data_IF_915331060276
#
_entry.id   IF_915331060276
#
_cell.length_a   1.000
_cell.length_b   1.000
_cell.length_c   1.000
_cell.angle_alpha   90.00
_cell.angle_beta   90.00
_cell.angle_gamma   90.00
#
_symmetry.space_group_name_H-M   'P 1'
#
loop_
_entity.id
_entity.type
_entity.pdbx_description
1 polymer ?
#
# COMPACT_ATOMS: atom_id res chain seq x y z
N UNK A 1 -34.39 -24.46 18.04
CA UNK A 1 -33.88 -23.48 16.90
C UNK A 1 -33.53 -21.84 17.56
N UNK A 2 -32.30 -21.45 17.90
CA UNK A 2 -32.42 -19.66 18.42
C UNK A 2 -32.91 -19.41 17.66
N UNK A 3 -33.82 -17.99 18.15
CA UNK A 3 -34.43 -17.27 17.19
C UNK A 3 -33.59 -15.91 17.89
N UNK A 4 -33.08 -14.87 17.14
CA UNK A 4 -32.50 -14.20 17.08
C UNK A 4 -33.53 -12.79 17.04
N UNK A 5 -32.28 -11.84 17.36
CA UNK A 5 -33.63 -10.44 17.75
C UNK A 5 -34.05 -10.15 16.02
N UNK A 6 -35.92 -10.18 16.77
CA UNK A 6 -36.49 -9.63 15.09
C UNK A 6 -36.96 -11.19 14.82
N UNK A 7 -36.92 -11.87 15.85
CA UNK A 7 -38.20 -13.08 15.39
C UNK A 7 -37.61 -14.43 14.45
N UNK A 8 -36.15 -13.86 13.93
CA UNK A 8 -35.25 -14.79 12.69
C UNK A 8 -34.52 -15.14 13.35
N UNK A 9 -33.84 -15.93 11.91
CA UNK A 9 -32.65 -16.99 12.66
C UNK A 9 -31.72 -16.58 11.65
N UNK A 10 -30.23 -16.71 11.81
CA UNK A 10 -29.07 -16.60 11.24
C UNK A 10 -29.08 -17.15 9.77
N UNK A 11 -29.65 -18.60 9.63
CA UNK A 11 -30.29 -19.51 8.43
C UNK A 11 -31.08 -18.73 7.66
N UNK A 12 -32.32 -18.42 7.95
CA UNK A 12 -33.22 -17.49 6.98
C UNK A 12 -32.76 -16.49 6.26
N UNK A 13 -31.75 -15.38 7.50
CA UNK A 13 -31.22 -14.10 7.03
C UNK A 13 -30.43 -14.37 6.09
N UNK A 14 -29.53 -15.46 6.23
CA UNK A 14 -28.17 -16.32 5.41
C UNK A 14 -28.97 -16.32 3.89
N UNK A 15 -30.05 -16.91 4.19
CA UNK A 15 -30.80 -17.68 3.18
C UNK A 15 -30.98 -16.00 1.69
N UNK A 16 -31.28 -15.21 2.46
CA UNK A 16 -31.74 -13.76 1.72
C UNK A 16 -30.73 -12.90 0.94
N UNK A 17 -29.33 -13.06 1.40
CA UNK A 17 -28.48 -12.54 1.04
C UNK A 17 -28.44 -12.70 -0.68
N UNK A 18 -28.16 -11.97 -1.05
CA UNK A 18 -27.72 -11.97 -3.02
C UNK A 18 -26.41 -11.68 -3.26
N UNK A 19 -25.64 -11.47 -4.30
CA UNK A 19 -24.26 -11.08 -4.74
C UNK A 19 -24.67 -9.78 -5.23
N UNK A 20 -24.61 -8.51 -4.39
CA UNK A 20 -24.48 -7.18 -5.06
C UNK A 20 -23.17 -6.68 -5.36
N UNK A 21 -22.17 -7.58 -6.00
CA UNK A 21 -20.82 -6.89 -6.09
C UNK A 21 -20.89 -7.29 -7.50
N UNK A 22 -22.01 -8.25 -8.43
CA UNK A 22 -21.79 -8.11 -9.69
C UNK A 22 -21.43 -7.09 -10.69
N UNK A 23 -22.15 -5.96 -10.08
CA UNK A 23 -22.10 -4.25 -10.88
C UNK A 23 -20.48 -3.59 -10.65
N UNK A 24 -19.91 -3.90 -9.97
CA UNK A 24 -19.10 -3.03 -9.61
C UNK A 24 -17.38 -3.72 -10.07
N UNK A 25 -17.04 -2.73 -10.53
CA UNK A 25 -15.16 -2.82 -11.25
C UNK A 25 -14.09 -2.86 -10.26
N UNK A 26 -13.41 -3.87 -9.73
CA UNK A 26 -11.97 -3.46 -9.35
C UNK A 26 -11.04 -2.60 -9.60
N UNK A 27 -10.70 -2.00 -8.81
CA UNK A 27 -9.50 -0.66 -9.53
C UNK A 27 -8.45 -1.49 -10.49
N UNK A 28 -7.96 -1.05 -11.41
CA UNK A 28 -7.23 -1.32 -12.53
C UNK A 28 -5.81 -1.27 -12.25
N UNK A 29 -4.88 -1.95 -12.60
CA UNK A 29 -3.84 -1.58 -12.58
C UNK A 29 -3.28 -0.29 -13.73
N UNK A 30 -4.05 0.03 -14.38
CA UNK A 30 -4.54 1.25 -14.98
C UNK A 30 -4.34 2.42 -14.04
N UNK A 31 -5.10 2.25 -13.42
CA UNK A 31 -5.52 3.26 -12.05
C UNK A 31 -4.88 3.16 -10.90
N UNK A 32 -4.19 2.16 -11.04
CA UNK A 32 -2.71 2.25 -9.91
C UNK A 32 -1.68 2.85 -10.28
N UNK A 33 -1.65 2.97 -11.53
CA UNK A 33 -0.07 3.20 -12.34
C UNK A 33 -0.21 4.94 -12.29
N UNK A 34 -1.86 5.58 -12.04
CA UNK A 34 -1.92 6.89 -12.58
C UNK A 34 -1.95 6.98 -11.12
N UNK A 35 -2.15 6.85 -10.04
CA UNK A 35 -1.49 7.15 -8.97
C UNK A 35 -0.15 7.12 -8.23
N UNK A 36 0.49 6.44 -8.94
CA UNK A 36 1.91 6.29 -8.92
C UNK A 36 2.46 7.28 -9.42
N UNK A 37 2.01 7.62 -10.65
CA UNK A 37 2.48 8.98 -11.02
C UNK A 37 1.96 10.13 -10.37
N UNK A 38 0.71 9.90 -10.08
CA UNK A 38 0.50 11.57 -9.47
C UNK A 38 1.02 11.73 -8.23
N UNK A 39 2.00 10.61 -6.88
CA UNK A 39 2.91 10.71 -6.01
C UNK A 39 4.07 11.31 -6.50
N UNK A 40 4.19 10.64 -7.59
CA UNK A 40 5.87 11.30 -8.43
C UNK A 40 5.78 12.62 -8.61
N UNK A 41 4.15 13.26 -9.38
CA UNK A 41 4.38 14.47 -9.80
C UNK A 41 4.64 15.67 -8.35
N UNK A 42 3.83 14.88 -6.75
CA UNK A 42 3.70 15.31 -5.89
C UNK A 42 5.39 15.63 -5.33
N UNK A 43 5.97 14.48 -5.57
CA UNK A 43 7.45 14.34 -4.99
C UNK A 43 8.09 15.29 -6.10
N UNK A 44 8.27 15.59 -7.43
CA UNK A 44 8.87 16.72 -7.99
C UNK A 44 8.66 17.93 -7.51
N UNK A 45 7.47 18.64 -7.41
CA UNK A 45 7.12 19.77 -6.61
C UNK A 45 7.23 20.13 -4.75
N UNK A 46 7.38 18.77 -4.20
CA UNK A 46 8.06 18.92 -2.94
C UNK A 46 9.63 18.62 -2.89
N UNK A 47 10.65 18.40 -4.20
CA UNK A 47 11.86 18.02 -4.16
C UNK A 47 11.93 16.91 -3.15
N UNK A 48 11.35 15.78 -3.32
CA UNK A 48 11.11 14.38 -2.26
C UNK A 48 11.85 13.88 -3.28
N UNK A 49 12.79 12.75 -3.05
CA UNK A 49 13.73 11.61 -3.91
C UNK A 49 13.08 10.39 -4.22
N UNK A 50 12.55 9.59 -3.06
CA UNK A 50 11.66 8.96 -2.85
C UNK A 50 10.63 9.14 -1.75
N UNK A 51 9.77 7.97 -2.02
CA UNK A 51 8.76 7.52 -0.94
C UNK A 51 8.50 6.20 -0.90
N UNK A 52 8.91 5.95 0.29
CA UNK A 52 8.75 5.15 1.10
C UNK A 52 7.25 4.39 1.47
N UNK A 53 6.45 3.54 0.75
CA UNK A 53 5.11 2.86 1.54
C UNK A 53 5.26 1.35 1.94
N UNK A 54 5.20 1.23 3.01
CA UNK A 54 5.19 0.28 4.13
C UNK A 54 4.08 -0.83 4.08
N UNK A 55 4.22 -1.68 3.98
CA UNK A 55 2.86 -2.36 4.33
C UNK A 55 1.70 -2.03 5.42
N UNK A 56 0.48 -2.28 4.20
CA UNK A 56 -0.60 -1.82 4.61
C UNK A 56 -1.52 -1.02 3.81
N UNK A 57 -1.84 -0.24 3.95
CA UNK A 57 -3.36 0.66 3.32
C UNK A 57 -2.36 1.16 1.85
N UNK A 58 -1.81 1.85 2.68
CA UNK A 58 -0.81 2.78 1.68
C UNK A 58 -0.04 1.86 0.46
N UNK A 59 0.65 0.72 0.86
CA UNK A 59 1.24 0.03 -0.06
C UNK A 59 -0.10 -0.88 -0.76
N UNK A 60 -0.96 -0.86 -0.72
CA UNK A 60 -2.46 -1.44 -1.34
C UNK A 60 -3.00 -0.14 -2.14
N UNK A 61 -3.34 0.73 -1.69
CA UNK A 61 -3.56 2.14 -2.29
C UNK A 61 -2.84 2.33 -3.99
N UNK A 62 -1.72 2.32 -3.73
CA UNK A 62 -0.81 2.68 -4.99
C UNK A 62 -0.05 1.28 -6.10
N UNK A 63 -0.50 -0.07 -5.38
CA UNK A 63 0.58 -1.43 -5.81
C UNK A 63 -0.78 -2.02 -6.24
N UNK A 64 -1.92 -1.81 -5.18
CA UNK A 64 -2.84 -3.13 -5.08
C UNK A 64 -2.40 -4.26 -5.08
N UNK A 65 -0.99 -4.13 -4.11
CA UNK A 65 -0.52 -5.27 -3.37
C UNK A 65 -0.77 -5.38 -1.80
N UNK A 66 -1.70 -6.18 -1.60
CA UNK A 66 -2.52 -6.66 -0.04
C UNK A 66 -1.24 -6.98 0.35
N UNK A 67 -0.90 -6.62 1.36
CA UNK A 67 0.24 -7.25 2.82
C UNK A 67 -0.01 -6.51 3.65
N UNK A 68 0.46 -7.08 5.07
CA UNK A 68 -0.67 -6.85 6.36
C UNK A 68 1.24 -6.14 7.00
N UNK A 69 1.57 -5.46 7.94
CA UNK A 69 2.18 -5.05 8.54
C UNK A 69 2.53 -6.09 9.63
N UNK A 70 4.06 -6.66 9.91
CA UNK A 70 4.66 -7.20 11.00
C UNK A 70 5.99 -6.46 11.22
N UNK A 71 6.30 -7.49 12.55
CA UNK A 71 7.77 -7.25 12.48
C UNK A 71 8.91 -6.78 11.74
N UNK A 72 8.74 -7.57 10.38
CA UNK A 72 9.74 -7.69 9.15
C UNK A 72 9.37 -6.21 8.23
N UNK A 73 10.01 -5.71 7.48
CA UNK A 73 10.19 -4.65 6.54
C UNK A 73 9.33 -5.34 5.54
N UNK A 74 8.57 -4.94 4.89
CA UNK A 74 8.27 -5.32 3.60
C UNK A 74 7.28 -3.98 3.53
N UNK A 75 7.59 -3.45 1.90
CA UNK A 75 7.12 -2.55 1.14
C UNK A 75 7.38 -1.80 0.42
N UNK A 76 6.83 -1.07 -0.63
CA UNK A 76 7.30 -0.46 -1.83
C UNK A 76 8.12 1.06 -1.84
N UNK A 77 9.09 1.23 -2.49
CA UNK A 77 9.55 2.38 -3.19
C UNK A 77 9.71 2.79 -4.41
N UNK A 78 8.69 3.94 -4.00
CA UNK A 78 8.21 4.56 -5.03
C UNK A 78 9.18 5.83 -5.74
N UNK A 79 9.91 6.04 -6.21
CA UNK A 79 11.08 6.88 -6.97
C UNK A 79 10.52 8.07 -7.79
N UNK A 80 11.21 8.89 -7.46
CA UNK A 80 10.46 10.27 -7.73
C UNK A 80 10.42 10.26 -9.42
N UNK A 81 11.02 9.28 -10.07
CA UNK A 81 10.96 8.75 -11.69
C UNK A 81 11.43 7.85 -11.47
N UNK A 82 10.87 6.52 -12.82
CA UNK A 82 10.91 5.28 -13.53
C UNK A 82 9.70 4.48 -12.53
N UNK A 83 10.33 2.83 -12.24
CA UNK A 83 9.24 2.19 -11.97
C UNK A 83 9.89 1.79 -10.19
N UNK A 84 8.68 1.56 -9.58
CA UNK A 84 8.63 1.07 -8.48
C UNK A 84 9.70 -0.04 -8.15
N UNK A 85 9.96 -0.16 -6.91
CA UNK A 85 10.94 -1.53 -6.35
C UNK A 85 10.29 -1.96 -5.17
N UNK A 86 10.32 -3.22 -4.73
CA UNK A 86 9.52 -3.89 -3.53
C UNK A 86 10.78 -3.73 -2.34
N UNK A 87 10.89 -4.40 -1.73
CA UNK A 87 11.16 -4.50 -0.38
C UNK A 87 10.65 -5.82 0.45
N UNK A 88 11.44 -7.60 0.53
CA UNK A 88 10.61 -8.07 1.22
C UNK A 88 11.90 -8.96 1.63
N UNK A 89 11.76 -10.14 2.84
CA UNK A 89 11.93 -11.14 3.37
C UNK A 89 12.01 -11.96 2.28
N UNK A 90 13.49 -12.68 1.67
CA UNK A 90 13.76 -13.41 0.81
C UNK A 90 12.97 -14.69 0.13
N UNK A 91 12.37 -15.31 1.51
CA UNK A 91 11.63 -16.13 1.86
C UNK A 91 9.94 -15.89 1.43
N UNK A 92 9.78 -14.84 1.21
CA UNK A 92 8.86 -14.32 1.12
C UNK A 92 8.49 -13.11 -0.47
N UNK A 93 9.22 -13.56 -1.35
CA UNK A 93 9.32 -13.16 -2.72
C UNK A 93 8.64 -13.41 -3.41
N UNK A 94 8.63 -14.89 -3.44
CA UNK A 94 7.07 -15.50 -4.48
C UNK A 94 6.02 -15.63 -3.92
N UNK A 95 5.54 -15.43 -2.76
CA UNK A 95 4.85 -15.06 -1.88
C UNK A 95 3.91 -13.57 -2.39
N UNK A 96 4.45 -12.68 -2.15
CA UNK A 96 4.96 -11.03 -2.87
C UNK A 96 4.22 -11.10 -3.93
N UNK A 97 5.51 -11.80 -5.30
CA UNK A 97 5.37 -11.50 -6.45
C UNK A 97 3.59 -12.31 -6.69
N UNK A 98 2.93 -13.19 -6.44
CA UNK A 98 1.61 -13.48 -6.47
C UNK A 98 0.49 -12.36 -6.41
N UNK A 99 0.73 -11.44 -5.51
CA UNK A 99 0.11 -10.84 -4.60
C UNK A 99 0.04 -8.95 -5.66
N UNK A 100 1.02 -8.85 -6.77
CA UNK A 100 0.92 -7.37 -6.97
C UNK A 100 0.68 -7.70 -8.09
N UNK A 101 0.07 -6.17 -7.80
CA UNK A 101 -0.63 -5.96 -9.13
C UNK A 101 -0.32 -4.87 -10.54
N UNK A 102 0.69 -4.09 -9.54
CA UNK A 102 1.26 -2.96 -10.61
C UNK A 102 2.75 -4.07 -9.94
N UNK A 103 3.58 -4.27 -10.94
CA UNK A 103 4.73 -4.99 -11.51
C UNK A 103 6.17 -4.15 -10.88
N UNK A 104 6.69 -4.81 -10.36
CA UNK A 104 8.44 -3.84 -10.52
C UNK A 104 9.66 -5.14 -9.61
N UNK A 105 10.59 -4.81 -10.32
CA UNK A 105 11.95 -5.28 -8.96
C UNK A 105 11.38 -5.97 -7.91
N UNK A 106 11.50 -7.21 -7.42
CA UNK A 106 11.36 -7.40 -6.45
C UNK A 106 12.75 -7.64 -5.31
N UNK A 107 13.27 -6.75 -4.16
CA UNK A 107 14.64 -6.80 -3.59
C UNK A 107 14.28 -8.05 -2.25
N UNK A 108 14.88 -8.73 -1.95
CA UNK A 108 14.95 -9.88 -1.01
C UNK A 108 15.71 -9.52 -0.48
N UNK A 109 15.96 -9.90 1.25
CA UNK A 109 16.86 -9.73 2.36
C UNK A 109 16.62 -10.85 2.89
N UNK A 110 17.53 -11.77 3.30
CA UNK A 110 17.90 -12.79 3.95
C UNK A 110 17.92 -12.28 5.50
N UNK A 111 17.33 -13.11 6.58
CA UNK A 111 17.01 -13.09 7.77
C UNK A 111 18.59 -12.85 8.70
N UNK A 112 19.71 -13.02 7.82
CA UNK A 112 20.98 -12.63 8.71
C UNK A 112 21.29 -11.37 7.95
N UNK A 113 20.54 -10.62 7.38
CA UNK A 113 21.31 -9.42 6.54
C UNK A 113 20.33 -8.11 6.97
N UNK A 114 20.50 -6.94 6.90
CA UNK A 114 19.85 -5.89 7.59
C UNK A 114 18.86 -5.53 5.60
N UNK A 115 17.71 -5.33 6.34
CA UNK A 115 16.80 -4.74 5.13
C UNK A 115 17.31 -3.39 5.13
N UNK A 116 17.65 -2.61 5.91
CA UNK A 116 17.57 -1.12 5.46
C UNK A 116 19.20 -0.74 5.48
N UNK A 117 19.55 -2.20 4.85
CA UNK A 117 20.94 -1.46 3.99
C UNK A 117 20.53 -2.22 2.84
N UNK A 118 19.50 -3.40 2.63
CA UNK A 118 19.12 -3.48 0.90
C UNK A 118 18.11 -2.11 0.93
N UNK A 119 17.52 -1.38 1.55
CA UNK A 119 16.67 -0.67 1.22
C UNK A 119 17.58 0.82 0.78
N UNK A 120 18.76 0.98 1.65
CA UNK A 120 19.58 2.29 1.35
C UNK A 120 20.18 1.76 -0.07
N UNK A 121 20.66 0.67 -0.69
CA UNK A 121 21.31 -0.02 -1.55
C UNK A 121 20.47 0.34 -3.02
N UNK A 122 19.44 -0.76 -2.27
CA UNK A 122 17.89 -0.02 -3.47
C UNK A 122 18.14 1.55 -3.95
N UNK A 123 18.25 2.04 -3.32
CA UNK A 123 17.38 3.89 -3.19
C UNK A 123 19.11 4.13 -4.12
N UNK A 124 20.54 3.68 -3.69
CA UNK A 124 21.07 4.19 -4.70
C UNK A 124 21.29 3.78 -6.26
N UNK A 125 21.02 2.35 -6.40
CA UNK A 125 20.73 1.76 -7.60
C UNK A 125 19.47 2.49 -8.79
N UNK A 126 18.21 3.06 -7.98
CA UNK A 126 17.48 4.47 -8.14
C UNK A 126 18.04 5.99 -8.37
N UNK A 127 19.87 5.94 -7.83
CA UNK A 127 20.45 7.19 -8.33
C UNK A 127 20.01 8.23 -7.14
N UNK A 128 19.50 7.91 -5.93
CA UNK A 128 19.55 8.50 -5.02
C UNK A 128 19.90 8.17 -3.46
N UNK A 129 21.00 8.83 -3.46
CA UNK A 129 22.23 8.72 -2.35
C UNK A 129 22.15 10.03 -1.57
N UNK A 130 21.50 10.54 -1.55
CA UNK A 130 21.35 11.74 -0.79
C UNK A 130 19.53 12.99 -0.76
N UNK A 131 19.48 13.69 0.58
CA UNK A 131 18.44 14.10 -0.08
C UNK A 131 17.29 13.32 0.84
N UNK A 132 16.16 14.30 0.03
CA UNK A 132 14.56 13.85 0.59
C UNK A 132 14.05 12.69 0.83
N UNK A 133 13.85 11.61 1.32
CA UNK A 133 13.24 10.43 1.33
C UNK A 133 11.85 10.48 1.95
N UNK A 134 10.72 10.82 1.68
CA UNK A 134 9.59 10.27 2.50
C UNK A 134 9.46 8.71 2.91
N UNK A 135 8.84 8.81 4.22
CA UNK A 135 8.59 7.55 5.08
C UNK A 135 6.69 7.70 5.23
N UNK A 136 6.12 6.54 5.02
CA UNK A 136 4.66 6.54 5.18
C UNK A 136 4.13 6.60 6.40
N UNK A 137 3.49 7.34 7.04
CA UNK A 137 3.42 7.79 8.18
C UNK A 137 2.95 6.24 9.21
N UNK A 138 2.37 5.64 8.77
CA UNK A 138 1.88 3.89 8.92
C UNK A 138 3.49 3.15 9.46
N UNK A 139 4.56 3.37 8.71
CA UNK A 139 5.94 2.67 9.19
C UNK A 139 6.16 2.67 10.63
N UNK A 140 6.41 1.28 11.15
CA UNK A 140 6.99 1.47 12.41
C UNK A 140 7.70 2.03 12.92
N UNK A 141 8.38 2.32 14.34
CA UNK A 141 9.21 3.54 14.49
C UNK A 141 10.79 2.45 14.31
N UNK A 142 10.58 1.35 13.77
CA UNK A 142 12.12 0.30 14.55
C UNK A 142 12.22 0.55 13.01
N UNK A 143 11.29 0.59 11.91
CA UNK A 143 11.97 0.31 10.63
C UNK A 143 12.56 1.78 9.89
N UNK A 144 11.47 2.49 10.45
CA UNK A 144 12.22 4.20 10.06
C UNK A 144 13.45 4.51 11.04
N UNK A 145 13.76 4.12 12.00
CA UNK A 145 15.19 4.33 12.96
C UNK A 145 15.86 3.99 12.00
N UNK A 146 15.80 2.32 11.81
CA UNK A 146 16.78 1.18 11.00
C UNK A 146 17.70 2.15 9.76
N UNK A 147 16.29 2.77 9.38
CA UNK A 147 16.79 2.97 7.94
C UNK A 147 17.79 4.59 7.85
N UNK A 148 17.20 5.33 8.99
CA UNK A 148 18.14 6.67 9.63
C UNK A 148 19.19 5.63 9.71
N UNK A 149 19.45 4.64 10.49
CA UNK A 149 20.62 4.44 10.78
C UNK A 149 21.71 3.87 9.51
N UNK A 150 21.40 3.72 8.68
CA UNK A 150 22.01 3.05 7.24
C UNK A 150 22.02 3.58 6.25
N UNK A 151 21.11 4.72 6.50
CA UNK A 151 21.69 6.19 5.37
C UNK A 151 21.31 7.51 5.88
N UNK A 152 22.63 7.59 6.59
CA UNK A 152 22.85 9.07 7.38
C UNK A 152 22.78 9.95 6.31
N UNK A 153 22.75 9.91 5.37
CA UNK A 153 23.26 10.70 4.11
C UNK A 153 21.80 11.31 4.14
N UNK A 154 20.53 10.60 3.86
CA UNK A 154 19.13 10.80 3.77
C UNK A 154 18.33 11.60 4.91
N UNK A 155 17.53 12.51 4.38
CA UNK A 155 16.71 13.67 5.39
C UNK A 155 15.40 12.64 5.52
N UNK A 156 15.09 12.13 6.29
CA UNK A 156 14.21 11.33 6.34
C UNK A 156 12.70 12.31 6.94
N UNK A 157 11.40 12.07 6.26
CA UNK A 157 10.47 13.28 6.26
C UNK A 157 9.18 12.37 6.14
N UNK A 158 7.94 12.82 6.79
CA UNK A 158 6.85 12.56 6.71
C UNK A 158 6.21 11.91 5.31
N UNK A 159 5.80 11.04 4.53
CA UNK A 159 5.43 10.86 3.46
C UNK A 159 3.60 11.45 3.27
N UNK A 160 3.01 12.24 4.61
CA UNK A 160 2.00 12.69 4.07
C UNK A 160 1.31 13.12 3.44
N UNK A 161 2.23 14.37 3.06
CA UNK A 161 2.09 15.23 1.49
C UNK A 161 2.12 14.76 0.52
N UNK A 162 2.49 13.31 0.06
CA UNK A 162 2.37 12.31 -1.26
C UNK A 162 1.50 11.09 -0.74
N UNK A 163 1.21 10.59 0.27
CA UNK A 163 0.14 9.93 0.45
C UNK A 163 -1.37 10.20 1.01
N UNK A 164 -1.59 11.04 1.75
CA UNK A 164 -2.51 12.00 1.38
C UNK A 164 -3.16 12.82 0.32
N UNK A 165 -2.54 13.60 -0.03
CA UNK A 165 -2.37 14.22 -1.21
C UNK A 165 -2.79 13.05 -2.14
N UNK A 166 -2.45 11.96 -2.81
CA UNK A 166 -2.67 11.59 -3.28
C UNK A 166 -4.28 10.88 -3.25
N UNK A 167 -4.58 10.38 -1.64
CA UNK A 167 -5.91 9.93 -1.22
C UNK A 167 -6.76 10.46 -0.97
N UNK A 168 -6.61 11.81 -0.84
CA UNK A 168 -8.05 12.51 -0.20
C UNK A 168 -9.28 13.53 -0.86
N UNK A 169 -8.45 13.16 -2.58
CA UNK A 169 -9.65 13.12 -3.22
C UNK A 169 -9.76 11.87 -3.77
N UNK A 170 -10.92 10.77 -4.16
CA UNK A 170 -11.64 9.85 -4.29
C UNK A 170 -12.11 9.77 -5.81
N UNK A 171 -11.68 8.84 -6.69
CA UNK A 171 -11.83 8.74 -7.63
C UNK A 171 -13.27 8.53 -8.07
N UNK A 172 -13.36 8.20 -9.02
CA UNK A 172 -14.76 7.48 -9.70
C UNK A 172 -15.02 6.33 -9.19
N UNK A 173 -14.09 5.25 -9.79
CA UNK A 173 -14.32 4.05 -9.34
C UNK A 173 -14.38 3.75 -7.58
N UNK A 174 -13.38 4.58 -7.06
CA UNK A 174 -13.34 4.90 -5.66
C UNK A 174 -14.68 4.82 -4.76
N UNK A 175 -15.75 6.05 -5.77
CA UNK A 175 -16.83 6.77 -4.80
C UNK A 175 -18.09 6.02 -5.15
N UNK A 176 -17.70 4.78 -6.56
CA UNK A 176 -18.85 3.45 -7.00
C UNK A 176 -18.56 2.21 -5.76
N UNK A 177 -17.50 2.00 -5.90
CA UNK A 177 -17.25 0.76 -4.65
C UNK A 177 -17.12 0.96 -3.16
N UNK A 178 -16.92 2.56 -2.81
CA UNK A 178 -17.64 3.28 -1.63
C UNK A 178 -19.42 2.73 -1.32
N UNK A 179 -19.59 3.98 -2.50
CA UNK A 179 -21.35 3.53 -2.69
C UNK A 179 -22.01 2.51 -2.51
N UNK A 180 -20.91 1.48 -3.29
CA UNK A 180 -21.76 0.07 -3.38
C UNK A 180 -21.61 -0.73 -2.19
N UNK A 181 -20.20 -0.36 -1.40
CA UNK A 181 -20.04 -1.12 0.11
C UNK A 181 -21.21 -0.31 1.29
N UNK A 182 -21.29 0.75 1.09
CA UNK A 182 -22.84 1.62 1.83
C UNK A 182 -24.08 1.11 1.68
N UNK A 183 -24.51 0.73 0.55
CA UNK A 183 -25.34 0.00 0.20
C UNK A 183 -25.84 -1.48 0.40
N UNK A 184 -24.62 -2.40 1.02
CA UNK A 184 -25.12 -3.75 1.19
C UNK A 184 -25.00 -3.91 2.78
N UNK A 185 -24.18 -2.36 3.15
CA UNK A 185 -24.44 -2.54 4.70
C UNK A 185 -25.80 -1.86 4.74
N UNK A 186 -26.71 -0.94 4.22
CA UNK A 186 -28.32 -0.45 4.31
C UNK A 186 -28.64 -1.74 4.51
N UNK A 187 -28.38 -2.88 3.19
CA UNK A 187 -29.37 -3.79 3.12
C UNK A 187 -29.69 -5.07 4.43
N UNK A 188 -28.26 -4.71 5.17
CA UNK A 188 -28.07 -6.00 6.33
C UNK A 188 -28.73 -5.43 7.70
N UNK A 189 -28.91 -4.11 7.53
CA UNK A 189 -29.75 -3.35 8.68
C UNK A 189 -31.36 -3.35 8.54
N UNK A 190 -31.82 -3.85 7.36
CA UNK A 190 -33.61 -3.71 7.20
C UNK A 190 -34.02 -5.10 7.25
#
# INVERSE_FOLDING_TARGET
MTIGVGGSSAKVELEKLVNMTSTVQAITAAELNQRIAKAQAIMVENDIAATYVNAGTNLYYFTGTRWYASERMVGAIIPQQGEIKYITPFFEVNTLSQYMTVKGEIKGWQEHESPYILFQKTLAELGVNSGRVAIDESTAFFIANGIKKAAPELTLIDAKCVTAGCRAEKSDTEIVLLQQAKNMTLEELV
#
